data_IF_812797486522
#
_entry.id   IF_812797486522
#
_cell.length_a   1.000
_cell.length_b   1.000
_cell.length_c   1.000
_cell.angle_alpha   90.00
_cell.angle_beta   90.00
_cell.angle_gamma   90.00
#
_symmetry.space_group_name_H-M   'P 1'
#
loop_
_entity.id
_entity.type
_entity.pdbx_description
1 polymer ?
#
# COMPACT_ATOMS: atom_id res chain seq x y z
N UNK A 1 50.77 1.01 -22.21
CA UNK A 1 49.51 1.84 -22.25
C UNK A 1 48.86 2.24 -23.61
N UNK A 2 47.77 1.09 -24.39
CA UNK A 2 46.95 1.02 -25.44
C UNK A 2 45.76 1.96 -25.47
N UNK A 3 46.09 3.19 -26.48
CA UNK A 3 45.23 4.04 -27.02
C UNK A 3 44.39 3.44 -27.89
N UNK A 4 43.44 3.14 -27.09
CA UNK A 4 41.94 2.39 -28.05
C UNK A 4 41.47 4.18 -29.01
N UNK A 5 41.43 3.73 -30.08
CA UNK A 5 41.04 5.23 -30.78
C UNK A 5 39.95 4.73 -31.11
N UNK A 6 38.80 5.07 -30.84
CA UNK A 6 37.22 4.99 -31.43
C UNK A 6 36.91 5.41 -32.55
N UNK A 7 37.42 4.91 -33.81
CA UNK A 7 37.35 5.97 -34.89
C UNK A 7 35.51 5.66 -35.18
N UNK A 8 34.54 6.17 -34.83
CA UNK A 8 32.99 6.42 -35.20
C UNK A 8 32.51 7.44 -35.90
N UNK A 9 32.99 6.83 -37.05
CA UNK A 9 32.39 6.69 -38.06
C UNK A 9 30.72 6.67 -38.65
N UNK A 10 30.15 7.12 -37.82
CA UNK A 10 28.66 7.15 -37.92
C UNK A 10 28.09 7.42 -39.18
N UNK A 11 27.84 6.55 -39.91
CA UNK A 11 26.96 6.32 -41.01
C UNK A 11 26.32 7.06 -41.27
N UNK A 12 25.81 8.35 -42.06
CA UNK A 12 25.12 9.55 -42.19
C UNK A 12 23.39 9.17 -42.20
N UNK A 13 23.45 8.24 -42.86
CA UNK A 13 22.11 7.43 -43.18
C UNK A 13 21.69 6.98 -41.57
N UNK A 14 22.46 6.49 -40.67
CA UNK A 14 22.13 6.05 -39.08
C UNK A 14 21.86 7.30 -38.38
N UNK A 15 23.23 8.01 -38.41
CA UNK A 15 22.77 9.70 -37.50
C UNK A 15 21.35 10.41 -38.35
N UNK A 16 20.83 9.99 -39.66
CA UNK A 16 19.62 10.86 -39.97
C UNK A 16 17.95 9.64 -39.59
N UNK A 17 18.97 8.42 -39.16
CA UNK A 17 17.61 7.66 -38.80
C UNK A 17 17.55 8.07 -37.18
N UNK A 18 18.10 7.91 -36.46
CA UNK A 18 18.53 8.05 -34.97
C UNK A 18 17.73 9.40 -34.31
N UNK A 19 18.20 10.86 -35.51
CA UNK A 19 17.90 12.11 -35.01
C UNK A 19 16.39 12.25 -35.59
N UNK A 20 15.17 11.46 -35.72
CA UNK A 20 14.03 11.17 -36.54
C UNK A 20 13.54 10.38 -35.38
N UNK A 21 13.84 9.35 -34.83
CA UNK A 21 13.68 8.87 -33.89
C UNK A 21 13.52 9.10 -32.21
N UNK A 22 14.46 10.57 -32.24
CA UNK A 22 14.42 11.13 -30.83
C UNK A 22 13.88 12.21 -31.09
N UNK A 23 13.59 12.67 -32.58
CA UNK A 23 12.09 13.80 -32.93
C UNK A 23 10.84 13.38 -32.30
N UNK A 24 10.55 12.32 -32.93
CA UNK A 24 9.62 11.34 -33.05
C UNK A 24 8.71 11.07 -31.23
N UNK A 25 9.85 10.90 -30.55
CA UNK A 25 9.67 10.60 -29.04
C UNK A 25 9.78 11.87 -28.42
N UNK A 26 10.29 13.12 -28.64
CA UNK A 26 9.91 13.88 -28.14
C UNK A 26 8.91 14.62 -28.20
N UNK A 27 8.39 14.59 -29.78
CA UNK A 27 7.33 15.00 -30.07
C UNK A 27 6.24 14.67 -29.48
N UNK A 28 6.02 12.98 -28.93
CA UNK A 28 4.96 12.14 -28.48
C UNK A 28 5.38 12.72 -27.01
N UNK A 29 6.63 12.51 -26.75
CA UNK A 29 6.54 13.17 -24.68
C UNK A 29 5.62 14.20 -24.40
N UNK A 30 5.83 15.29 -25.60
CA UNK A 30 5.31 16.53 -25.23
C UNK A 30 3.95 16.63 -25.87
N UNK A 31 3.51 15.88 -25.95
CA UNK A 31 1.74 15.23 -26.48
C UNK A 31 1.53 14.75 -25.18
N UNK A 32 2.09 13.83 -24.34
CA UNK A 32 1.41 13.59 -23.72
C UNK A 32 1.58 14.53 -22.56
N UNK A 33 2.29 15.03 -22.87
CA UNK A 33 2.63 16.41 -21.11
C UNK A 33 1.75 17.41 -21.24
N UNK A 34 1.63 17.54 -22.47
CA UNK A 34 0.34 18.85 -22.65
C UNK A 34 -1.43 17.99 -22.61
N UNK A 35 -1.74 17.21 -22.87
CA UNK A 35 -2.79 16.29 -22.36
C UNK A 35 -2.96 15.99 -21.14
N UNK A 36 -2.06 15.96 -19.96
CA UNK A 36 -2.13 15.79 -18.90
C UNK A 36 -2.48 17.74 -18.49
N UNK A 37 -2.17 18.45 -18.99
CA UNK A 37 -2.26 19.64 -18.39
C UNK A 37 -3.49 20.24 -19.07
N UNK A 38 -4.13 19.93 -20.24
CA UNK A 38 -5.05 20.32 -20.28
C UNK A 38 -6.33 20.04 -19.47
N UNK A 39 -6.68 20.30 -18.48
CA UNK A 39 -7.45 19.98 -17.44
C UNK A 39 -8.36 19.35 -17.88
N UNK A 40 -8.92 18.81 -16.70
CA UNK A 40 -10.34 17.99 -16.69
C UNK A 40 -11.67 18.44 -17.52
N UNK A 41 -12.06 18.00 -18.76
CA UNK A 41 -12.95 18.62 -19.36
C UNK A 41 -13.83 19.54 -18.53
N UNK A 42 -14.58 20.43 -18.72
CA UNK A 42 -15.61 21.08 -18.25
C UNK A 42 -16.58 19.97 -18.35
N UNK A 43 -16.91 19.42 -17.55
CA UNK A 43 -18.35 18.44 -17.44
C UNK A 43 -19.44 19.52 -17.32
N UNK A 44 -20.39 19.93 -17.96
CA UNK A 44 -21.20 20.72 -17.91
C UNK A 44 -22.04 20.01 -16.52
N UNK A 45 -21.58 20.23 -15.42
CA UNK A 45 -22.18 20.32 -14.08
C UNK A 45 -23.33 20.82 -14.30
N UNK A 46 -24.60 19.61 -14.56
CA UNK A 46 -26.10 20.03 -14.25
C UNK A 46 -26.63 20.76 -12.93
N UNK A 47 -26.90 21.82 -13.33
CA UNK A 47 -27.40 22.96 -12.49
C UNK A 47 -28.10 22.33 -11.29
N UNK A 48 -27.46 22.70 -10.21
CA UNK A 48 -27.41 21.93 -8.86
C UNK A 48 -29.00 21.09 -8.72
N UNK A 49 -28.83 19.67 -8.30
CA UNK A 49 -30.04 19.52 -7.71
C UNK A 49 -29.81 19.96 -6.15
N UNK A 50 -30.97 20.87 -5.43
CA UNK A 50 -30.61 21.41 -4.41
C UNK A 50 -30.62 19.96 -3.34
N UNK A 51 -29.78 19.65 -2.53
CA UNK A 51 -29.53 19.03 -1.80
C UNK A 51 -30.09 19.25 -0.39
N UNK A 52 -31.64 18.67 -0.22
CA UNK A 52 -32.69 18.96 0.73
C UNK A 52 -32.30 17.94 1.50
N UNK A 53 -31.67 18.99 2.95
CA UNK A 53 -31.44 18.19 4.66
C UNK A 53 -32.12 18.27 4.95
N UNK A 54 -33.11 17.52 5.23
CA UNK A 54 -34.06 17.47 5.99
C UNK A 54 -33.40 17.03 7.33
N UNK A 55 -33.46 17.71 8.20
CA UNK A 55 -33.18 18.01 10.28
C UNK A 55 -34.41 17.02 10.41
N UNK A 56 -34.03 15.82 11.25
CA UNK A 56 -34.85 15.09 11.60
C UNK A 56 -34.47 15.27 12.80
N UNK A 57 -36.25 16.03 13.65
CA UNK A 57 -35.84 16.29 15.10
C UNK A 57 -35.43 15.56 16.41
N UNK A 58 -34.26 15.20 16.77
CA UNK A 58 -33.77 14.74 17.62
C UNK A 58 -34.92 14.37 18.41
N UNK A 59 -35.32 13.03 18.67
CA UNK A 59 -36.45 12.59 19.44
C UNK A 59 -36.01 12.98 20.81
N UNK A 60 -36.39 13.23 22.18
CA UNK A 60 -35.88 13.72 23.62
C UNK A 60 -35.91 12.24 24.11
N UNK A 61 -34.47 11.95 24.06
CA UNK A 61 -34.36 10.49 24.74
C UNK A 61 -35.24 10.94 26.20
N UNK A 62 -35.89 9.84 26.67
CA UNK A 62 -36.37 10.01 27.71
C UNK A 62 -35.37 9.40 29.04
N UNK A 63 -34.24 10.29 29.27
CA UNK A 63 -33.11 10.68 30.33
C UNK A 63 -33.42 10.04 31.92
N UNK A 64 -34.66 9.08 31.85
CA UNK A 64 -35.21 8.54 33.30
C UNK A 64 -34.63 7.30 33.69
N UNK A 65 -33.91 6.28 32.83
CA UNK A 65 -33.92 4.96 33.01
C UNK A 65 -32.04 4.37 32.99
N UNK A 66 -31.31 5.53 33.22
CA UNK A 66 -29.81 5.59 33.45
C UNK A 66 -29.59 5.52 34.92
N UNK A 67 -30.40 5.60 35.90
CA UNK A 67 -29.72 6.12 37.08
C UNK A 67 -29.62 4.69 38.23
N UNK A 68 -30.09 3.48 38.03
CA UNK A 68 -30.38 2.41 38.29
C UNK A 68 -28.93 1.63 38.41
N UNK A 69 -28.25 2.16 36.94
CA UNK A 69 -27.19 0.75 37.23
C UNK A 69 -25.51 1.06 37.78
N UNK A 70 -25.71 2.29 38.27
CA UNK A 70 -24.45 2.63 38.83
C UNK A 70 -24.24 1.81 40.41
N UNK A 71 -24.31 1.12 40.81
CA UNK A 71 -24.46 0.37 42.24
C UNK A 71 -24.58 -0.85 42.66
N UNK A 72 -24.02 -1.86 41.79
CA UNK A 72 -23.72 -2.86 42.16
C UNK A 72 -22.31 -3.78 41.23
N UNK A 73 -21.11 -3.13 41.59
CA UNK A 73 -19.99 -4.24 41.62
C UNK A 73 -18.44 -3.82 42.50
N UNK A 74 -18.74 -3.39 43.81
CA UNK A 74 -17.73 -3.40 45.09
C UNK A 74 -17.30 -4.85 45.14
N UNK A 75 -15.94 -5.59 45.42
CA UNK A 75 -15.18 -6.10 45.66
C UNK A 75 -15.33 -7.92 44.97
N UNK A 76 -14.35 -8.09 44.26
CA UNK A 76 -13.47 -9.08 44.50
C UNK A 76 -12.27 -9.44 43.98
N UNK A 77 -11.21 -10.03 44.39
CA UNK A 77 -9.94 -9.37 44.80
C UNK A 77 -8.60 -9.73 44.00
N UNK A 78 -7.89 -9.11 44.05
CA UNK A 78 -6.54 -9.43 43.81
C UNK A 78 -5.88 -11.02 43.25
N UNK A 79 -5.90 -10.78 42.14
CA UNK A 79 -4.88 -12.08 41.64
C UNK A 79 -3.69 -11.93 41.35
N UNK A 80 -2.75 -12.12 41.99
CA UNK A 80 -0.98 -11.82 42.29
C UNK A 80 -0.95 -12.50 41.02
N UNK A 81 0.02 -11.29 39.76
CA UNK A 81 0.70 -12.27 38.95
C UNK A 81 2.00 -12.40 39.45
N UNK A 82 2.25 -13.86 39.74
CA UNK A 82 3.41 -14.09 39.94
C UNK A 82 4.52 -14.13 38.89
N UNK A 83 5.55 -13.37 39.27
CA UNK A 83 6.96 -12.94 38.39
C UNK A 83 6.98 -14.69 37.98
N UNK A 84 7.20 -15.01 36.89
CA UNK A 84 8.35 -16.20 36.64
C UNK A 84 9.60 -15.19 35.86
N UNK A 85 10.44 -15.19 36.77
CA UNK A 85 11.89 -15.39 35.73
C UNK A 85 12.51 -16.52 35.10
N UNK A 86 12.05 -16.08 33.75
CA UNK A 86 12.61 -17.06 32.50
C UNK A 86 14.09 -16.50 32.17
N UNK A 87 15.25 -17.05 32.52
CA UNK A 87 16.46 -17.10 32.52
C UNK A 87 16.97 -17.19 31.06
N UNK A 88 18.13 -15.70 30.43
CA UNK A 88 18.18 -16.67 28.96
C UNK A 88 18.93 -17.66 29.10
N UNK A 89 19.46 -18.28 28.10
CA UNK A 89 20.78 -18.88 27.70
C UNK A 89 21.75 -17.69 26.75
N UNK A 90 22.73 -17.46 26.49
CA UNK A 90 23.64 -17.16 25.87
C UNK A 90 23.66 -18.09 24.80
N UNK A 91 23.65 -17.29 23.51
CA UNK A 91 24.08 -17.94 22.34
C UNK A 91 25.17 -16.91 22.44
N UNK A 92 26.46 -17.19 22.22
CA UNK A 92 27.90 -16.11 21.46
C UNK A 92 28.35 -17.15 20.59
N UNK A 93 28.99 -16.66 19.28
CA UNK A 93 28.70 -16.82 18.24
C UNK A 93 29.88 -17.83 17.60
N UNK A 94 29.10 -18.02 16.05
CA UNK A 94 30.48 -18.83 15.28
C UNK A 94 30.53 -17.72 13.88
N UNK A 95 31.95 -17.40 14.47
CA UNK A 95 32.36 -16.87 13.00
C UNK A 95 32.16 -17.97 11.94
N UNK A 96 32.42 -17.52 10.84
CA UNK A 96 33.22 -17.92 9.57
C UNK A 96 33.11 -16.92 8.56
N UNK A 97 34.06 -16.04 8.43
CA UNK A 97 33.83 -15.53 6.61
C UNK A 97 34.46 -16.51 5.92
N UNK A 98 34.00 -16.52 4.69
CA UNK A 98 34.69 -17.16 3.42
C UNK A 98 33.67 -16.64 1.89
N UNK A 99 34.56 -15.55 1.55
CA UNK A 99 35.70 -15.55 0.52
C UNK A 99 34.53 -15.87 -1.08
N UNK A 100 34.51 -15.43 -1.71
CA UNK A 100 34.74 -14.92 -3.11
C UNK A 100 34.51 -16.50 -4.05
N UNK A 101 33.72 -16.85 -5.25
CA UNK A 101 34.47 -17.00 -6.42
C UNK A 101 33.27 -17.04 -7.45
N UNK A 102 33.87 -16.77 -8.50
CA UNK A 102 33.53 -15.76 -9.47
C UNK A 102 32.97 -16.54 -10.94
N UNK A 103 32.24 -16.22 -11.92
CA UNK A 103 32.30 -16.61 -13.29
C UNK A 103 30.92 -17.05 -13.65
N UNK A 104 30.43 -17.19 -14.58
CA UNK A 104 29.96 -17.97 -16.00
C UNK A 104 28.97 -18.22 -15.56
N UNK A 105 27.52 -18.27 -16.23
CA UNK A 105 26.83 -19.18 -17.04
C UNK A 105 25.97 -17.99 -18.04
N UNK A 106 26.67 -17.47 -19.23
CA UNK A 106 25.74 -17.13 -20.52
C UNK A 106 25.11 -18.84 -20.57
N UNK A 107 23.70 -18.61 -20.84
CA UNK A 107 22.92 -19.66 -21.76
C UNK A 107 21.69 -18.92 -21.64
N UNK A 108 21.88 -18.49 -22.51
CA UNK A 108 20.58 -18.28 -23.93
C UNK A 108 20.05 -19.40 -24.11
N UNK A 109 18.68 -20.02 -24.13
CA UNK A 109 18.01 -20.72 -25.45
C UNK A 109 16.81 -21.28 -24.87
N UNK A 110 15.72 -20.63 -24.88
CA UNK A 110 14.82 -21.06 -25.14
C UNK A 110 13.91 -22.13 -23.98
N UNK A 111 12.48 -21.40 -23.41
CA UNK A 111 11.80 -21.88 -23.24
C UNK A 111 10.11 -20.88 -23.45
N UNK A 112 10.10 -20.67 -24.87
CA UNK A 112 9.04 -20.30 -25.43
C UNK A 112 7.87 -20.76 -25.05
N UNK A 113 7.26 -20.83 -23.86
CA UNK A 113 6.40 -21.31 -22.75
C UNK A 113 4.91 -20.03 -23.37
N UNK A 114 4.01 -20.73 -24.30
CA UNK A 114 2.70 -20.02 -24.95
C UNK A 114 2.58 -18.54 -24.25
N UNK A 115 2.94 -17.59 -25.03
CA UNK A 115 2.56 -16.19 -24.87
C UNK A 115 0.89 -15.84 -25.18
N UNK A 116 0.60 -16.28 -23.80
CA UNK A 116 -1.01 -15.96 -23.38
C UNK A 116 -0.67 -14.68 -23.27
N UNK A 117 -1.47 -13.93 -24.22
CA UNK A 117 -1.52 -12.14 -24.36
C UNK A 117 -1.70 -12.03 -23.31
N UNK A 118 -1.17 -10.88 -22.35
CA UNK A 118 -1.49 -10.75 -21.03
C UNK A 118 -2.76 -9.38 -21.08
N UNK A 119 -3.77 -10.72 -20.09
CA UNK A 119 -5.15 -10.45 -19.97
C UNK A 119 -4.77 -9.36 -19.20
N UNK A 120 -5.70 -7.99 -20.41
CA UNK A 120 -5.48 -6.39 -19.76
C UNK A 120 -5.64 -6.27 -18.20
N UNK A 121 -4.54 -6.11 -17.45
CA UNK A 121 -4.54 -6.09 -15.78
C UNK A 121 -5.68 -5.25 -15.56
N UNK A 122 -6.79 -6.02 -14.52
CA UNK A 122 -7.68 -5.16 -13.90
C UNK A 122 -7.74 -3.99 -13.18
N UNK A 123 -7.68 -3.32 -13.84
CA UNK A 123 -7.53 -2.21 -12.59
C UNK A 123 -8.50 -2.32 -11.16
N UNK A 124 -9.13 -2.60 -11.13
CA UNK A 124 -10.54 -2.58 -10.23
C UNK A 124 -9.82 -3.16 -8.52
N UNK A 125 -10.26 -2.30 -8.09
CA UNK A 125 -9.70 -2.64 -6.69
C UNK A 125 -11.04 -3.02 -6.00
N UNK A 126 -10.94 -4.78 -5.76
CA UNK A 126 -12.19 -5.08 -4.99
C UNK A 126 -12.21 -4.94 -3.05
N UNK A 127 -13.19 -5.16 -3.02
CA UNK A 127 -13.34 -5.11 -1.38
C UNK A 127 -13.86 -6.18 -0.72
N UNK A 128 -12.61 -6.30 0.53
CA UNK A 128 -13.09 -7.89 1.03
C UNK A 128 -14.14 -8.40 1.02
N UNK A 129 -15.17 -8.10 0.54
CA UNK A 129 -16.18 -8.92 0.87
C UNK A 129 -16.76 -9.44 -0.63
N UNK A 130 -15.93 -8.97 -1.58
CA UNK A 130 -16.07 -9.83 -2.88
C UNK A 130 -14.70 -10.98 -3.29
N UNK A 131 -13.64 -10.69 -2.24
CA UNK A 131 -12.93 -11.55 -2.11
C UNK A 131 -12.94 -13.10 -1.51
N UNK A 132 -12.63 -14.20 -2.28
CA UNK A 132 -12.63 -15.82 -2.07
C UNK A 132 -11.81 -15.79 -1.06
N UNK A 133 -10.50 -15.25 -0.70
CA UNK A 133 -9.75 -15.10 -0.13
C UNK A 133 -8.43 -13.32 0.25
N UNK A 134 -9.12 -13.19 1.42
CA UNK A 134 -8.54 -11.80 1.36
C UNK A 134 -7.08 -11.58 1.67
N UNK A 135 -6.55 -10.45 1.66
CA UNK A 135 -4.99 -10.34 2.06
C UNK A 135 -5.06 -10.09 2.98
N UNK A 136 -3.66 -11.26 3.43
CA UNK A 136 -3.22 -11.30 5.05
C UNK A 136 -2.12 -10.64 5.60
N UNK A 137 -1.93 -9.69 6.40
CA UNK A 137 -0.96 -8.54 6.40
C UNK A 137 0.27 -10.12 6.85
N UNK A 138 1.60 -9.84 6.00
CA UNK A 138 2.60 -10.90 6.23
C UNK A 138 3.65 -10.46 7.57
N UNK A 139 3.87 -8.58 6.86
CA UNK A 139 4.45 -7.57 8.07
C UNK A 139 3.02 -7.10 9.06
N UNK A 140 4.10 -7.07 10.35
CA UNK A 140 3.22 -6.92 11.40
C UNK A 140 2.62 -5.48 11.73
N UNK A 141 1.64 -5.36 11.98
CA UNK A 141 0.78 -4.15 11.57
C UNK A 141 0.83 -3.34 12.35
N UNK A 142 1.33 -3.33 14.12
CA UNK A 142 1.86 -2.41 14.83
C UNK A 142 3.15 -1.70 14.56
N UNK A 143 3.58 -1.96 13.30
CA UNK A 143 4.57 -1.67 12.73
C UNK A 143 4.11 -0.09 11.62
N UNK A 144 2.77 0.63 11.27
CA UNK A 144 2.60 1.14 11.15
C UNK A 144 2.09 2.36 12.40
N UNK A 145 1.83 1.68 13.48
CA UNK A 145 1.20 2.82 14.69
C UNK A 145 2.81 3.88 14.90
N UNK A 146 3.04 4.92 14.82
CA UNK A 146 3.76 5.57 15.73
C UNK A 146 4.33 5.43 17.19
N UNK A 147 5.32 4.90 17.45
CA UNK A 147 5.69 4.40 19.22
C UNK A 147 5.44 5.62 20.10
N UNK A 148 4.53 5.58 21.36
CA UNK A 148 4.15 6.57 21.78
C UNK A 148 2.55 7.07 21.83
N UNK A 149 2.34 6.94 20.36
CA UNK A 149 1.15 7.66 20.26
C UNK A 149 -0.36 6.85 21.24
N UNK A 150 -1.11 7.67 21.26
CA UNK A 150 -2.35 7.32 22.05
C UNK A 150 -3.45 7.30 21.11
N UNK A 151 -4.42 6.37 20.49
CA UNK A 151 -5.44 6.93 19.86
C UNK A 151 -5.54 5.89 18.65
N UNK A 152 -6.38 5.85 17.98
CA UNK A 152 -7.23 4.69 17.04
C UNK A 152 -6.77 5.81 15.79
N UNK A 153 -6.49 4.55 14.73
CA UNK A 153 -6.84 5.59 13.53
C UNK A 153 -7.07 4.53 12.39
N UNK A 154 -8.34 4.30 11.79
CA UNK A 154 -8.93 3.90 10.55
C UNK A 154 -7.57 4.48 9.23
N UNK A 155 -7.62 3.25 8.32
CA UNK A 155 -6.75 3.34 6.95
C UNK A 155 -7.74 2.43 5.90
N UNK A 156 -7.26 3.05 5.05
CA UNK A 156 -7.67 2.50 4.13
C UNK A 156 -6.24 2.23 2.45
N UNK A 157 -6.74 0.85 2.52
CA UNK A 157 -5.19 0.74 2.14
C UNK A 157 -5.67 -0.15 0.30
N UNK A 158 -5.09 0.31 -0.60
CA UNK A 158 -5.12 0.28 -2.04
C UNK A 158 -4.00 -0.88 -2.21
N UNK A 159 -3.89 -2.05 -2.32
CA UNK A 159 -2.97 -3.40 -2.38
C UNK A 159 -3.37 -4.12 -3.29
N UNK A 160 -2.04 -4.32 -4.48
CA UNK A 160 -1.95 -4.59 -5.65
C UNK A 160 -2.13 -6.27 -5.56
N UNK A 161 -1.77 -6.90 -6.55
CA UNK A 161 -2.14 -8.24 -7.47
C UNK A 161 -1.01 -9.24 -6.49
N UNK A 162 0.21 -8.13 -6.14
CA UNK A 162 1.84 -9.29 -5.53
C UNK A 162 1.72 -8.80 -3.94
N UNK A 163 0.76 -8.24 -3.54
CA UNK A 163 0.29 -8.05 -1.90
C UNK A 163 1.16 -6.48 -1.65
N UNK A 164 1.12 -5.68 -2.05
CA UNK A 164 2.49 -4.45 -1.77
C UNK A 164 1.03 -3.67 -1.71
N UNK A 165 1.45 -2.38 -0.84
CA UNK A 165 0.60 -1.31 -1.13
C UNK A 165 1.06 -0.04 -1.75
N UNK A 166 -0.22 -0.23 -2.50
CA UNK A 166 -0.05 1.06 -3.67
C UNK A 166 -0.61 2.59 -2.92
N UNK A 167 -1.35 2.69 -2.44
CA UNK A 167 -1.57 3.73 -1.36
C UNK A 167 -2.54 3.39 -0.20
N UNK A 168 -1.91 4.32 0.51
CA UNK A 168 -2.36 4.82 2.06
C UNK A 168 -3.47 5.57 2.41
N UNK A 169 -4.53 5.68 2.71
CA UNK A 169 -5.53 7.14 2.96
C UNK A 169 -6.19 6.79 4.34
N UNK A 170 -5.60 7.63 4.89
CA UNK A 170 -6.13 7.51 6.70
C UNK A 170 -7.72 8.44 5.95
N UNK A 171 -8.53 7.60 6.81
CA UNK A 171 -10.08 7.30 6.79
C UNK A 171 -10.93 8.16 8.26
N UNK A 172 -9.91 7.99 9.30
CA UNK A 172 -10.23 8.46 10.39
C UNK A 172 -9.32 8.77 11.36
N UNK A 173 -9.36 9.47 12.56
CA UNK A 173 -8.28 9.92 13.59
C UNK A 173 -8.72 10.09 14.53
N UNK A 174 -8.55 9.42 15.76
CA UNK A 174 -8.75 10.04 17.48
C UNK A 174 -7.40 9.67 17.98
N UNK A 175 -6.84 11.08 19.24
CA UNK A 175 -7.66 12.16 18.59
C UNK A 175 -6.99 12.81 17.30
N UNK A 176 -7.89 13.69 17.06
CA UNK A 176 -7.33 14.40 15.82
C UNK A 176 -6.22 15.33 15.59
N UNK A 177 -5.40 15.44 14.76
CA UNK A 177 -3.96 15.96 15.05
C UNK A 177 -2.90 15.16 15.21
N UNK A 178 -2.80 14.24 15.62
CA UNK A 178 -1.80 13.32 16.06
C UNK A 178 -0.68 12.27 15.37
N UNK A 179 -1.86 12.32 14.13
CA UNK A 179 -0.75 11.12 13.16
C UNK A 179 -0.93 11.68 11.84
N UNK A 180 0.18 12.09 11.58
CA UNK A 180 0.63 12.75 10.14
C UNK A 180 1.10 11.76 9.03
N UNK A 181 1.54 12.46 8.23
CA UNK A 181 2.30 11.78 6.83
C UNK A 181 3.43 10.42 7.25
N UNK A 182 3.95 10.69 8.58
CA UNK A 182 4.66 9.27 8.65
C UNK A 182 3.91 8.51 8.90
N UNK A 183 2.84 8.16 9.79
CA UNK A 183 2.13 7.26 9.44
C UNK A 183 1.93 6.51 8.42
N UNK A 184 1.38 7.14 7.72
CA UNK A 184 0.86 6.57 6.29
C UNK A 184 1.96 5.94 5.01
N UNK A 185 2.81 6.84 5.66
CA UNK A 185 4.19 6.06 5.09
C UNK A 185 4.97 4.52 5.32
N UNK A 186 4.66 4.60 7.10
CA UNK A 186 4.78 3.10 7.53
C UNK A 186 4.16 2.33 7.08
N UNK A 187 2.39 2.75 7.19
CA UNK A 187 1.81 1.55 6.55
C UNK A 187 1.90 1.29 4.70
N UNK A 188 3.19 2.26 3.87
CA UNK A 188 2.75 1.67 2.73
C UNK A 188 3.73 0.79 2.43
N UNK A 189 4.88 0.46 3.66
CA UNK A 189 6.11 -0.42 3.55
C UNK A 189 5.40 -1.46 4.11
N UNK A 190 4.39 -1.66 4.44
CA UNK A 190 3.91 -3.43 4.95
C UNK A 190 3.29 -4.08 3.93
N UNK A 191 3.36 -5.20 3.84
CA UNK A 191 3.58 -6.44 3.22
C UNK A 191 1.95 -7.49 3.36
N UNK A 192 1.18 -7.77 2.62
CA UNK A 192 0.24 -8.38 2.89
C UNK A 192 0.49 -9.61 1.45
N UNK A 193 0.13 -10.86 1.78
CA UNK A 193 -0.83 -11.61 1.05
C UNK A 193 -1.60 -11.63 -0.05
N UNK A 194 -1.15 -11.91 -1.55
CA UNK A 194 -2.29 -11.42 -2.37
C UNK A 194 -3.70 -12.04 -2.40
N UNK A 195 -4.85 -11.36 -2.49
CA UNK A 195 -5.77 -11.25 -2.79
C UNK A 195 -6.52 -12.36 -3.90
N UNK A 196 -7.55 -13.03 -3.41
CA UNK A 196 -8.01 -14.20 -3.99
C UNK A 196 -9.25 -14.10 -4.76
N UNK A 197 -9.98 -13.92 -5.80
CA UNK A 197 -10.97 -13.88 -6.66
C UNK A 197 -11.48 -14.87 -7.50
N UNK A 198 -12.11 -15.45 -7.84
CA UNK A 198 -12.39 -16.66 -8.84
C UNK A 198 -10.92 -17.34 -9.12
N UNK A 199 -10.28 -17.93 -8.11
CA UNK A 199 -8.50 -18.42 -8.53
C UNK A 199 -7.63 -17.59 -9.08
N UNK A 200 -7.86 -16.16 -8.78
CA UNK A 200 -6.88 -15.51 -9.78
C UNK A 200 -6.46 -14.11 -8.72
N UNK A 201 -5.07 -14.36 -8.40
CA UNK A 201 -4.73 -13.04 -7.82
C UNK A 201 -5.46 -11.31 -8.40
N UNK A 202 -5.68 -10.74 -7.49
CA UNK A 202 -6.44 -9.70 -7.64
C UNK A 202 -6.07 -8.38 -6.78
N UNK A 203 -6.68 -7.41 -7.27
CA UNK A 203 -5.98 -5.74 -6.79
C UNK A 203 -7.29 -5.70 -5.56
N UNK A 204 -6.72 -5.26 -4.30
CA UNK A 204 -7.53 -5.67 -2.89
C UNK A 204 -8.11 -3.97 -2.51
N UNK A 205 -9.18 -3.63 -1.74
CA UNK A 205 -9.04 -2.44 -1.03
C UNK A 205 -9.59 -3.04 0.50
N UNK A 206 -8.82 -2.31 1.14
CA UNK A 206 -9.15 -3.28 2.69
C UNK A 206 -8.84 -1.85 3.52
N UNK A 207 -10.04 -2.09 4.97
CA UNK A 207 -9.74 -1.12 5.72
C UNK A 207 -9.39 -1.95 6.75
N UNK A 208 -8.56 -0.93 7.95
CA UNK A 208 -8.18 -1.58 9.20
C UNK A 208 -8.24 -0.59 10.10
N UNK A 209 -8.17 -0.72 11.55
CA UNK A 209 -8.24 0.26 12.37
C UNK A 209 -6.93 -0.43 13.38
N UNK A 210 -6.44 0.44 13.47
CA UNK A 210 -4.96 0.46 14.24
C UNK A 210 -4.87 1.14 15.30
N UNK A 211 -4.80 0.80 16.80
CA UNK A 211 -4.88 1.26 18.22
C UNK A 211 -3.88 0.74 19.36
N UNK A 212 -3.31 1.43 20.32
CA UNK A 212 -2.84 0.40 21.45
C UNK A 212 -3.63 -0.51 21.59
N UNK A 213 -2.83 -1.75 21.37
CA UNK A 213 -3.45 -2.93 21.46
C UNK A 213 -2.90 -3.81 22.94
#
# INVERSE_FOLDING_TARGET
MARIAWDASFDADTARRLAFALALSAVLHAAVILAIRAGPPDIPMAPGMPIEARIEPAEPEPAASALASMQAVAESPATSFRAASQTAPAHEPLVTASASAPLGNDRASNAAVGAQAPLAADSTYYAITALDRPPAPLTRPDACYPHGATGEVTYELMIDEVGTVNQATVLAVKPVGLFTAAATELCSALKFSPAIKDGRTVRSRVRFVVGPG
#
